data_IF_428118851057
#
_entry.id   IF_428118851057
#
_cell.length_a   1.000
_cell.length_b   1.000
_cell.length_c   1.000
_cell.angle_alpha   90.00
_cell.angle_beta   90.00
_cell.angle_gamma   90.00
#
_symmetry.space_group_name_H-M   'P 1'
#
loop_
_entity.id
_entity.type
_entity.pdbx_description
1 polymer ?
#
# COMPACT_ATOMS: atom_id res chain seq x y z
N UNK A 1 47.35 22.99 31.30
CA UNK A 1 47.97 22.02 31.46
C UNK A 1 48.37 21.54 30.25
N UNK A 2 49.12 21.01 29.62
CA UNK A 2 49.67 20.68 28.18
C UNK A 2 49.77 19.05 28.77
N UNK A 3 49.56 18.37 27.53
CA UNK A 3 50.31 17.18 27.11
C UNK A 3 49.89 16.50 26.12
N UNK A 4 50.66 16.24 24.89
CA UNK A 4 50.29 15.30 23.96
C UNK A 4 50.86 14.04 23.86
N UNK A 5 50.43 13.01 23.47
CA UNK A 5 50.89 11.53 23.55
C UNK A 5 50.37 10.76 22.35
N UNK A 6 51.71 10.95 20.90
CA UNK A 6 51.73 9.87 20.09
C UNK A 6 52.63 8.22 20.88
N UNK A 7 52.02 7.85 19.74
CA UNK A 7 53.14 6.72 19.99
C UNK A 7 52.65 6.15 18.60
N UNK A 8 53.27 5.75 17.84
CA UNK A 8 54.00 5.01 16.64
C UNK A 8 54.12 3.57 16.84
N UNK A 9 53.42 1.97 16.44
CA UNK A 9 53.88 1.77 15.10
C UNK A 9 54.25 0.50 15.18
N UNK A 10 53.66 -0.48 14.72
CA UNK A 10 53.60 -1.91 13.93
C UNK A 10 53.29 -2.02 12.67
N UNK A 11 54.12 -2.86 12.32
CA UNK A 11 53.65 -3.54 10.43
C UNK A 11 52.90 -4.61 10.51
N UNK A 12 51.71 -4.78 9.53
CA UNK A 12 51.69 -5.91 8.92
C UNK A 12 51.60 -5.98 7.68
N UNK A 13 52.06 -6.78 7.05
CA UNK A 13 52.46 -7.35 5.78
C UNK A 13 51.18 -7.17 4.86
N UNK A 14 51.30 -6.27 3.40
CA UNK A 14 50.66 -6.52 2.33
C UNK A 14 51.33 -7.51 1.37
N UNK A 15 50.70 -8.47 0.92
CA UNK A 15 50.72 -9.52 0.05
C UNK A 15 49.05 -9.43 -0.38
N UNK A 16 49.14 -8.69 -2.39
CA UNK A 16 48.00 -7.89 -3.19
C UNK A 16 47.75 -9.40 -4.15
N UNK A 17 46.84 -8.78 -4.73
CA UNK A 17 46.60 -9.53 -5.73
C UNK A 17 46.02 -8.43 -6.54
N UNK A 18 46.13 -8.09 -8.42
CA UNK A 18 46.00 -7.63 -9.44
C UNK A 18 44.51 -7.11 -9.68
N UNK A 19 44.04 -5.58 -9.67
CA UNK A 19 43.48 -5.05 -10.40
C UNK A 19 42.97 -5.33 -11.62
N UNK A 20 41.62 -6.45 -12.12
CA UNK A 20 41.02 -6.95 -13.36
C UNK A 20 39.65 -6.39 -13.00
N UNK A 21 39.34 -4.96 -13.81
CA UNK A 21 38.10 -4.82 -13.52
C UNK A 21 37.47 -5.37 -14.70
N UNK A 22 36.26 -6.16 -14.44
CA UNK A 22 35.22 -7.00 -15.01
C UNK A 22 34.08 -5.90 -15.13
N UNK A 23 33.36 -5.50 -16.42
CA UNK A 23 32.31 -4.77 -16.51
C UNK A 23 30.98 -5.29 -15.99
N UNK A 24 30.19 -4.93 -15.08
CA UNK A 24 28.80 -5.18 -14.64
C UNK A 24 27.92 -4.89 -15.46
N UNK A 25 27.72 -6.55 -16.10
CA UNK A 25 26.83 -6.53 -17.12
C UNK A 25 25.08 -6.53 -16.42
N UNK A 26 24.29 -5.43 -17.24
CA UNK A 26 23.18 -5.33 -16.46
C UNK A 26 21.94 -6.56 -16.69
N UNK A 27 22.05 -7.30 -15.86
CA UNK A 27 20.87 -8.24 -15.44
C UNK A 27 19.39 -7.80 -15.30
N UNK A 28 18.57 -7.66 -16.12
CA UNK A 28 17.08 -7.60 -15.53
C UNK A 28 17.01 -8.85 -14.98
N UNK A 29 16.82 -8.21 -13.70
CA UNK A 29 15.89 -9.04 -12.48
C UNK A 29 14.86 -9.53 -13.02
N UNK A 30 14.69 -10.45 -14.12
CA UNK A 30 13.56 -10.87 -14.14
C UNK A 30 12.70 -11.83 -12.51
N UNK A 31 11.73 -11.22 -12.02
CA UNK A 31 11.17 -11.95 -10.83
C UNK A 31 10.75 -13.58 -11.23
N UNK A 32 11.40 -14.01 -10.96
CA UNK A 32 11.27 -15.64 -10.58
C UNK A 32 9.73 -15.86 -9.87
N UNK A 33 9.02 -16.65 -10.94
CA UNK A 33 7.90 -16.93 -10.35
C UNK A 33 7.49 -17.53 -8.84
N UNK A 34 7.04 -17.38 -7.43
CA UNK A 34 6.70 -17.28 -7.00
C UNK A 34 5.94 -18.74 -6.63
N UNK A 35 6.97 -19.84 -6.12
CA UNK A 35 7.03 -20.70 -6.11
C UNK A 35 5.82 -21.24 -5.00
N UNK A 36 5.02 -22.47 -5.80
CA UNK A 36 3.76 -22.97 -4.86
C UNK A 36 3.88 -23.73 -3.38
N UNK A 37 3.62 -23.45 -2.21
CA UNK A 37 3.49 -24.10 -1.18
C UNK A 37 2.70 -25.09 -1.05
N UNK A 38 2.90 -26.17 -0.55
CA UNK A 38 1.80 -26.97 -0.56
C UNK A 38 0.80 -26.82 1.43
N UNK A 39 -0.14 -26.43 0.49
CA UNK A 39 -1.31 -25.64 1.38
C UNK A 39 -1.84 -24.08 1.38
N UNK A 40 -1.64 -23.88 0.10
CA UNK A 40 -1.94 -22.34 -0.76
C UNK A 40 -3.69 -22.88 -1.54
N UNK A 41 -4.23 -22.05 -0.93
CA UNK A 41 -5.12 -21.47 -0.92
C UNK A 41 -5.05 -21.43 -2.61
N UNK A 42 -6.46 -21.89 -3.54
CA UNK A 42 -6.72 -22.49 -5.06
C UNK A 42 -6.78 -21.08 -5.57
N UNK A 43 -7.27 -19.68 -5.22
CA UNK A 43 -7.09 -18.36 -5.23
C UNK A 43 -5.34 -17.97 -5.54
N UNK A 44 -4.36 -18.59 -5.00
CA UNK A 44 -2.78 -17.92 -4.56
C UNK A 44 -2.28 -17.18 -5.87
N UNK A 45 -2.54 -18.19 -7.03
CA UNK A 45 -1.86 -18.27 -8.79
C UNK A 45 -2.81 -16.66 -9.17
N UNK A 46 -4.10 -16.91 -9.08
CA UNK A 46 -5.11 -15.96 -9.87
C UNK A 46 -4.86 -14.66 -8.94
N UNK A 47 -4.64 -14.76 -8.01
CA UNK A 47 -4.45 -13.41 -6.92
C UNK A 47 -2.99 -12.39 -7.30
N UNK A 48 -1.85 -13.34 -7.58
CA UNK A 48 -0.67 -13.53 -7.79
C UNK A 48 -0.43 -12.70 -9.08
N UNK A 49 -1.41 -13.64 -9.96
CA UNK A 49 -1.08 -13.16 -11.35
C UNK A 49 -1.95 -11.72 -11.65
N UNK A 50 -2.99 -11.42 -11.37
CA UNK A 50 -3.73 -10.19 -10.80
C UNK A 50 -3.12 -8.93 -10.28
N UNK A 51 -2.43 -9.23 -9.42
CA UNK A 51 -1.24 -8.16 -8.66
C UNK A 51 -0.74 -8.02 -9.62
N UNK A 52 0.31 -8.89 -10.23
CA UNK A 52 1.53 -8.65 -10.82
C UNK A 52 1.06 -7.50 -12.02
N UNK A 53 0.17 -8.55 -12.63
CA UNK A 53 -0.47 -6.96 -14.14
C UNK A 53 -0.97 -5.87 -13.58
N UNK A 54 -1.22 -5.38 -12.22
CA UNK A 54 -1.18 -3.97 -11.59
C UNK A 54 0.27 -3.49 -11.43
N UNK A 55 1.40 -3.94 -11.50
CA UNK A 55 2.59 -3.60 -10.77
C UNK A 55 2.89 -2.31 -11.02
N UNK A 56 2.71 -1.72 -12.57
CA UNK A 56 3.61 -0.79 -12.97
C UNK A 56 2.50 0.76 -12.50
N UNK A 57 1.28 0.33 -12.12
CA UNK A 57 -0.07 1.52 -11.83
C UNK A 57 0.35 1.76 -10.61
N UNK A 58 0.00 0.32 -9.94
CA UNK A 58 0.40 0.47 -8.38
C UNK A 58 1.80 1.40 -7.76
N UNK A 59 3.03 0.87 -8.72
CA UNK A 59 4.69 1.65 -8.40
C UNK A 59 4.17 3.58 -8.41
N UNK A 60 3.20 3.27 -9.75
CA UNK A 60 3.24 4.87 -10.05
C UNK A 60 2.39 5.75 -9.10
N UNK A 61 1.27 4.86 -8.55
CA UNK A 61 0.51 5.49 -7.77
C UNK A 61 1.62 5.85 -6.04
N UNK A 62 1.95 4.63 -5.69
CA UNK A 62 3.10 4.39 -4.82
C UNK A 62 4.20 5.82 -4.32
N UNK A 63 5.19 5.65 -5.60
CA UNK A 63 5.62 7.30 -6.28
C UNK A 63 5.18 8.15 -6.07
N UNK A 64 3.80 8.28 -6.40
CA UNK A 64 2.92 9.80 -6.73
C UNK A 64 2.60 10.21 -4.99
N UNK A 65 1.97 9.24 -4.64
CA UNK A 65 1.93 9.43 -2.78
C UNK A 65 3.13 10.13 -2.20
N UNK A 66 3.87 9.11 -2.39
CA UNK A 66 5.75 9.37 -1.72
C UNK A 66 6.13 10.09 -1.99
N UNK A 67 6.10 11.38 -2.77
CA UNK A 67 6.86 12.62 -3.63
C UNK A 67 5.81 13.27 -3.55
N UNK A 68 4.88 13.24 -2.84
CA UNK A 68 3.63 14.45 -2.25
C UNK A 68 3.47 14.23 -0.74
N UNK A 69 4.31 14.21 -0.35
CA UNK A 69 3.94 14.33 1.63
C UNK A 69 2.82 15.18 1.79
N UNK A 70 1.55 14.97 2.36
CA UNK A 70 0.74 15.38 3.05
C UNK A 70 0.19 15.48 4.19
N UNK A 71 0.02 15.92 5.03
CA UNK A 71 -0.02 15.77 6.15
C UNK A 71 -1.78 15.53 6.50
N UNK A 72 -1.75 15.42 7.86
CA UNK A 72 -3.21 14.59 8.72
C UNK A 72 -4.52 15.35 7.81
N UNK A 73 -5.32 15.48 7.38
CA UNK A 73 -6.73 16.06 6.85
C UNK A 73 -6.75 16.93 5.97
N UNK A 74 -5.44 17.07 4.91
CA UNK A 74 -4.96 17.76 4.07
C UNK A 74 -4.24 16.93 3.03
N UNK A 75 -4.57 15.62 3.18
CA UNK A 75 -4.23 14.74 1.77
C UNK A 75 -4.90 14.94 0.43
N UNK A 76 -4.81 16.04 0.09
CA UNK A 76 -6.06 16.51 -1.07
C UNK A 76 -5.51 15.72 -2.56
N UNK A 77 -4.03 15.52 -2.46
CA UNK A 77 -3.37 15.03 -3.99
C UNK A 77 -3.66 13.56 -3.66
N UNK A 78 -3.74 12.71 -2.48
CA UNK A 78 -3.27 11.32 -2.30
C UNK A 78 -5.03 10.89 -2.28
N UNK A 79 -5.51 11.77 -1.70
CA UNK A 79 -6.84 11.26 -2.15
C UNK A 79 -7.59 11.55 -3.21
N UNK A 80 -7.45 12.51 -4.16
CA UNK A 80 -7.49 12.50 -5.39
C UNK A 80 -7.26 11.54 -6.46
N UNK A 81 -5.68 11.63 -6.06
CA UNK A 81 -4.99 10.16 -7.16
C UNK A 81 -5.81 8.80 -7.23
N UNK A 82 -6.05 8.42 -5.11
CA UNK A 82 -6.60 7.21 -5.14
C UNK A 82 -7.69 7.33 -5.64
N UNK A 83 -8.91 8.24 -5.77
CA UNK A 83 -10.40 7.57 -5.70
C UNK A 83 -10.38 8.42 -7.45
N UNK A 84 -9.62 9.37 -8.12
CA UNK A 84 -9.49 9.22 -9.72
C UNK A 84 -9.32 7.41 -10.24
N UNK A 85 -8.19 7.07 -9.63
CA UNK A 85 -8.07 5.81 -10.32
C UNK A 85 -8.89 4.54 -9.96
N UNK A 86 -9.44 4.77 -8.51
CA UNK A 86 -11.10 3.80 -8.36
C UNK A 86 -12.20 3.82 -9.02
N UNK A 87 -12.58 5.26 -9.46
CA UNK A 87 -13.77 5.55 -10.22
C UNK A 87 -13.17 4.82 -11.80
N UNK A 88 -12.07 4.57 -12.48
CA UNK A 88 -11.70 4.18 -13.88
C UNK A 88 -12.29 2.62 -13.56
N UNK A 89 -11.57 2.00 -12.35
CA UNK A 89 -11.65 0.37 -12.37
C UNK A 89 -13.84 -0.14 -12.90
N UNK A 90 -13.46 -0.79 -13.39
CA UNK A 90 -15.11 -1.62 -13.70
C UNK A 90 -15.63 -2.07 -12.46
N UNK A 91 -17.22 -2.09 -12.33
CA UNK A 91 -17.85 -2.26 -11.16
C UNK A 91 -17.75 -1.70 -10.25
N UNK A 92 -16.86 -0.90 -9.54
CA UNK A 92 -16.14 0.20 -8.53
C UNK A 92 -17.83 1.40 -8.08
N UNK A 93 -18.08 1.67 -7.25
CA UNK A 93 -18.81 2.62 -7.19
C UNK A 93 -18.04 3.50 -5.55
N UNK A 94 -17.48 4.65 -6.16
CA UNK A 94 -16.79 5.63 -5.38
C UNK A 94 -17.61 6.50 -4.92
N UNK A 95 -17.56 7.14 -3.39
CA UNK A 95 -18.14 8.09 -2.70
C UNK A 95 -16.80 8.82 -2.24
N UNK A 96 -16.34 10.18 -2.68
CA UNK A 96 -15.66 11.01 -2.62
C UNK A 96 -14.99 11.50 -1.33
N UNK A 97 -16.14 11.43 -0.58
CA UNK A 97 -16.15 12.17 0.76
C UNK A 97 -17.37 11.19 1.85
N UNK A 98 -16.98 10.93 2.70
CA UNK A 98 -17.61 10.00 3.78
C UNK A 98 -16.80 10.45 5.47
N UNK A 99 -17.77 10.32 6.26
CA UNK A 99 -17.46 10.61 7.63
C UNK A 99 -17.66 12.06 8.17
N UNK A 100 -17.51 12.87 7.47
CA UNK A 100 -17.36 14.52 7.63
C UNK A 100 -15.96 14.70 7.73
N UNK A 101 -15.05 14.16 6.38
CA UNK A 101 -13.47 14.57 6.03
C UNK A 101 -12.95 14.37 4.72
N UNK A 102 -12.91 15.20 4.66
CA UNK A 102 -12.64 15.67 2.97
C UNK A 102 -11.93 14.41 2.54
N UNK A 103 -10.67 14.53 2.59
CA UNK A 103 -9.73 13.13 2.29
C UNK A 103 -10.23 12.29 2.54
N UNK A 104 -11.11 11.71 3.37
CA UNK A 104 -11.33 10.24 3.55
C UNK A 104 -12.68 9.47 2.48
N UNK A 105 -11.89 8.95 1.84
CA UNK A 105 -13.37 8.15 0.58
C UNK A 105 -13.91 6.91 0.73
N UNK A 106 -14.81 6.16 0.52
CA UNK A 106 -15.66 5.22 0.50
C UNK A 106 -15.55 4.40 -1.35
N UNK A 107 -14.86 3.24 -1.30
CA UNK A 107 -14.85 2.56 -2.58
C UNK A 107 -15.57 1.03 -2.64
N UNK A 108 -16.40 0.96 -3.16
CA UNK A 108 -17.33 -0.55 -3.52
C UNK A 108 -17.62 -1.40 -4.57
N UNK A 109 -16.98 -2.62 -4.18
CA UNK A 109 -17.53 -3.87 -5.62
C UNK A 109 -18.35 -4.39 -5.08
N UNK A 110 -19.48 -4.46 -5.48
CA UNK A 110 -20.36 -5.56 -5.42
C UNK A 110 -20.68 -6.69 -5.97
N UNK A 111 -20.39 -8.42 -5.67
CA UNK A 111 -20.39 -9.33 -5.89
C UNK A 111 -22.35 -9.58 -6.41
N UNK A 112 -22.08 -10.60 -6.64
CA UNK A 112 -23.58 -11.69 -7.25
C UNK A 112 -24.27 -12.45 -5.83
N UNK A 113 -25.15 -11.46 -5.83
CA UNK A 113 -25.83 -11.72 -4.35
C UNK A 113 -25.34 -11.35 -3.06
N UNK A 114 -26.29 -12.26 -1.69
CA UNK A 114 -25.34 -11.82 -0.34
C UNK A 114 -24.25 -12.70 0.17
N UNK A 115 -23.55 -11.97 1.20
CA UNK A 115 -22.01 -12.39 1.62
C UNK A 115 -21.69 -11.58 2.28
N UNK A 116 -20.49 -11.99 2.54
CA UNK A 116 -19.51 -11.34 3.70
C UNK A 116 -18.99 -9.63 2.67
N UNK A 117 -19.42 -8.25 4.05
CA UNK A 117 -18.68 -7.33 3.60
C UNK A 117 -17.24 -7.17 4.14
N UNK A 118 -16.42 -7.26 3.26
CA UNK A 118 -14.95 -7.15 3.68
C UNK A 118 -14.09 -5.87 3.22
N UNK A 119 -13.49 -5.22 4.14
CA UNK A 119 -12.84 -3.81 4.02
C UNK A 119 -11.85 -3.77 3.65
N UNK A 120 -10.83 -3.12 3.15
CA UNK A 120 -9.30 -2.72 3.21
C UNK A 120 -9.49 -1.42 3.15
N UNK A 121 -8.11 -1.19 3.94
CA UNK A 121 -8.08 0.31 4.53
C UNK A 121 -6.70 0.75 4.24
N UNK A 122 -6.67 2.05 3.35
CA UNK A 122 -5.58 2.74 2.58
C UNK A 122 -5.66 3.99 3.89
N UNK A 123 -4.08 4.40 4.15
CA UNK A 123 -4.07 5.16 5.24
C UNK A 123 -2.83 6.16 3.88
N UNK A 124 -3.03 7.26 4.11
CA UNK A 124 -2.19 8.04 2.95
C UNK A 124 -1.42 9.69 3.79
N UNK A 125 -1.42 9.87 5.20
CA UNK A 125 -0.91 11.00 5.39
C UNK A 125 0.55 10.35 5.74
N UNK A 126 1.43 11.74 5.76
CA UNK A 126 2.61 12.32 5.65
C UNK A 126 3.32 12.99 7.45
N UNK A 127 4.28 12.57 7.60
CA UNK A 127 4.70 12.93 8.52
C UNK A 127 5.32 14.60 8.86
N UNK A 128 5.50 15.49 9.34
CA UNK A 128 5.93 16.73 8.91
C UNK A 128 7.51 16.66 9.23
N UNK A 129 8.20 17.34 7.97
CA UNK A 129 9.75 17.28 8.06
C UNK A 129 9.80 15.87 7.66
N UNK A 130 9.11 14.66 7.96
CA UNK A 130 9.52 13.79 7.45
C UNK A 130 9.13 12.75 6.30
N UNK A 131 8.27 13.60 5.96
CA UNK A 131 7.25 13.01 4.54
C UNK A 131 6.96 11.04 5.22
N UNK A 132 6.91 10.72 4.14
CA UNK A 132 6.15 9.09 4.47
C UNK A 132 7.44 8.17 4.84
N UNK A 133 7.71 8.62 5.86
CA UNK A 133 9.19 7.85 6.81
C UNK A 133 8.30 6.64 7.39
N UNK A 134 7.10 6.87 7.89
CA UNK A 134 5.90 5.38 8.36
C UNK A 134 5.23 4.65 7.04
N UNK A 135 5.75 4.82 5.71
CA UNK A 135 5.02 4.44 4.76
C UNK A 135 3.80 3.76 4.61
N UNK A 136 2.82 5.07 4.93
CA UNK A 136 1.68 5.29 4.27
C UNK A 136 1.23 4.77 2.80
N UNK A 137 2.22 5.23 2.19
CA UNK A 137 2.01 5.22 0.45
C UNK A 137 2.46 3.81 0.42
N UNK A 138 2.83 2.83 1.17
CA UNK A 138 3.13 1.52 0.96
C UNK A 138 1.71 1.14 1.65
N UNK A 139 1.01 1.29 2.61
CA UNK A 139 -0.13 0.50 2.99
C UNK A 139 -1.59 1.00 1.91
N UNK A 140 -1.12 2.36 1.60
CA UNK A 140 -2.27 3.01 0.71
C UNK A 140 -1.74 1.87 -0.60
N UNK A 141 -1.15 1.55 -1.41
CA UNK A 141 -0.89 0.88 -2.72
C UNK A 141 -0.98 -1.19 -1.71
N UNK A 142 -0.68 -1.30 -0.82
CA UNK A 142 -0.92 -2.31 -0.27
C UNK A 142 -2.65 -3.05 -0.15
N UNK A 143 -3.14 -2.12 0.18
CA UNK A 143 -5.19 -1.95 0.77
C UNK A 143 -5.67 -2.14 -0.66
N UNK A 144 -4.90 -1.15 -1.94
CA UNK A 144 -5.80 -0.69 -3.10
C UNK A 144 -5.26 -2.27 -3.93
N UNK A 145 -4.50 -2.68 -3.60
CA UNK A 145 -3.90 -4.09 -4.40
C UNK A 145 -4.75 -5.39 -3.97
N UNK A 146 -5.00 -5.40 -2.78
CA UNK A 146 -5.27 -6.59 -2.19
C UNK A 146 -7.26 -6.08 -2.58
N UNK A 147 -7.81 -5.12 -2.55
CA UNK A 147 -8.92 -4.83 -2.61
C UNK A 147 -9.57 -5.20 -4.25
N UNK A 148 -8.58 -4.41 -4.77
CA UNK A 148 -8.52 -4.80 -6.51
C UNK A 148 -8.86 -6.62 -6.77
N UNK A 149 -7.41 -7.32 -6.16
CA UNK A 149 -7.26 -8.66 -6.27
C UNK A 149 -8.96 -9.29 -5.92
N UNK A 150 -9.20 -9.10 -4.40
CA UNK A 150 -10.40 -9.65 -4.11
C UNK A 150 -11.77 -9.68 -4.90
N UNK A 151 -11.71 -8.36 -5.14
CA UNK A 151 -13.00 -8.03 -6.54
C UNK A 151 -12.67 -8.94 -7.64
N UNK A 152 -11.68 -8.54 -8.26
CA UNK A 152 -10.97 -9.82 -9.35
C UNK A 152 -12.11 -11.43 -9.09
N UNK A 153 -11.30 -11.87 -7.91
CA UNK A 153 -12.02 -13.34 -7.48
C UNK A 153 -13.69 -13.33 -6.98
N UNK A 154 -13.59 -12.11 -6.81
CA UNK A 154 -15.27 -11.84 -6.29
C UNK A 154 -16.05 -12.37 -7.69
N UNK A 155 -15.40 -11.53 -8.84
CA UNK A 155 -16.19 -11.66 -10.06
C UNK A 155 -15.86 -12.58 -11.11
N UNK A 156 -14.91 -13.28 -11.13
CA UNK A 156 -14.30 -14.37 -11.65
C UNK A 156 -15.33 -15.50 -11.15
N UNK A 157 -15.65 -15.58 -10.11
CA UNK A 157 -15.99 -17.09 -9.21
C UNK A 157 -17.85 -16.65 -8.72
N UNK A 158 -18.39 -15.31 -9.39
CA UNK A 158 -19.38 -14.87 -9.08
C UNK A 158 -19.88 -15.49 -7.50
N UNK A 159 -19.33 -14.74 -6.59
CA UNK A 159 -18.86 -14.46 -5.06
C UNK A 159 -20.06 -13.46 -4.70
N UNK A 160 -21.03 -13.95 -3.99
CA UNK A 160 -21.93 -12.71 -3.07
C UNK A 160 -20.72 -11.94 -2.14
N UNK A 161 -21.96 -11.44 -1.43
CA UNK A 161 -21.57 -10.34 -0.56
C UNK A 161 -20.24 -8.39 -1.50
N UNK A 162 -19.47 -8.22 -0.83
CA UNK A 162 -19.02 -6.89 -0.96
C UNK A 162 -17.95 -6.85 -0.60
N UNK A 163 -16.86 -6.36 -1.70
CA UNK A 163 -15.20 -5.31 -1.30
C UNK A 163 -15.38 -3.95 -1.00
N UNK A 164 -15.01 -3.36 -0.28
CA UNK A 164 -14.81 -2.01 0.08
C UNK A 164 -13.07 -1.37 0.37
N UNK A 165 -12.65 -0.45 -0.52
CA UNK A 165 -11.84 0.22 -0.02
C UNK A 165 -11.80 1.80 0.51
N UNK A 166 -11.50 1.29 2.36
CA UNK A 166 -11.85 2.89 2.71
C UNK A 166 -10.43 3.34 2.64
N UNK A 167 -10.54 4.64 2.19
CA UNK A 167 -9.48 5.97 2.57
C UNK A 167 -9.60 6.42 3.83
N UNK A 168 -8.88 6.28 4.40
CA UNK A 168 -8.43 6.63 5.81
C UNK A 168 -7.41 7.73 6.50
N UNK A 169 -8.05 8.55 6.12
CA UNK A 169 -6.59 9.84 6.67
C UNK A 169 -6.54 10.21 8.01
N UNK A 170 -5.38 10.90 8.54
CA UNK A 170 -4.88 11.66 9.61
C UNK A 170 -4.75 10.23 10.56
N UNK A 171 -3.96 9.19 10.71
CA UNK A 171 -3.76 7.90 11.63
C UNK A 171 -2.97 8.80 12.35
N UNK A 172 -1.74 9.45 12.34
CA UNK A 172 -0.46 9.97 12.86
C UNK A 172 -1.21 10.95 13.61
N UNK A 173 -2.02 12.01 13.43
CA UNK A 173 -2.35 13.17 14.13
C UNK A 173 -3.01 12.97 15.04
N UNK A 174 -4.52 12.63 14.74
CA UNK A 174 -5.94 13.10 14.84
C UNK A 174 -6.72 11.60 15.02
N UNK A 175 -6.15 10.36 14.11
CA UNK A 175 -7.23 9.48 14.31
C UNK A 175 -8.65 9.78 13.37
N UNK A 176 -8.57 9.84 11.94
CA UNK A 176 -9.09 9.42 10.74
C UNK A 176 -9.96 8.76 10.87
N UNK A 177 -9.57 7.62 11.37
CA UNK A 177 -10.63 6.02 11.46
C UNK A 177 -11.36 6.18 12.38
N UNK A 178 -10.75 6.80 13.48
CA UNK A 178 -11.61 7.09 14.84
C UNK A 178 -13.08 7.77 14.21
N UNK A 179 -12.99 8.97 14.14
CA UNK A 179 -13.81 9.85 13.46
C UNK A 179 -15.28 9.19 12.47
N UNK A 180 -14.29 8.41 11.30
CA UNK A 180 -15.30 7.45 10.31
C UNK A 180 -16.23 6.19 10.99
N UNK A 181 -15.34 5.77 12.44
CA UNK A 181 -16.25 4.32 13.29
C UNK A 181 -17.51 5.74 13.46
N UNK A 182 -17.00 6.87 14.66
CA UNK A 182 -18.27 7.03 15.31
C UNK A 182 -19.42 8.07 14.04
N UNK A 183 -18.70 8.79 12.85
CA UNK A 183 -19.74 8.81 11.70
C UNK A 183 -20.34 7.85 11.52
N UNK A 184 -20.17 6.79 11.81
CA UNK A 184 -21.16 5.57 11.30
C UNK A 184 -20.94 5.17 9.97
N UNK A 185 -20.07 5.41 9.55
CA UNK A 185 -19.23 4.93 8.18
C UNK A 185 -18.62 3.53 8.11
N UNK A 186 -18.46 2.63 9.02
CA UNK A 186 -17.99 1.12 8.71
C UNK A 186 -19.46 0.33 9.36
N UNK A 187 -20.45 0.87 10.22
CA UNK A 187 -21.70 0.53 10.60
C UNK A 187 -22.49 -0.08 9.67
N UNK A 188 -22.64 1.32 9.11
CA UNK A 188 -23.49 1.52 7.71
C UNK A 188 -23.35 0.93 6.74
N UNK A 189 -21.67 0.77 6.38
CA UNK A 189 -21.47 -0.26 5.48
C UNK A 189 -21.54 -1.84 5.75
N UNK A 190 -21.78 -2.18 7.08
CA UNK A 190 -21.72 -3.07 7.45
C UNK A 190 -20.78 -4.61 7.41
N UNK A 191 -19.62 -3.49 7.65
CA UNK A 191 -18.38 -4.89 7.59
C UNK A 191 -18.61 -5.42 8.74
N UNK A 192 -17.89 -6.87 8.10
CA UNK A 192 -18.32 -7.98 8.86
C UNK A 192 -16.34 -8.36 9.08
N UNK A 193 -15.46 -7.58 8.27
CA UNK A 193 -13.94 -8.25 8.34
C UNK A 193 -13.76 -6.80 8.02
N UNK A 194 -12.40 -6.49 8.68
CA UNK A 194 -11.61 -4.90 7.95
C UNK A 194 -10.09 -5.44 8.08
N UNK A 195 -9.59 -5.01 7.01
CA UNK A 195 -8.40 -5.55 6.89
C UNK A 195 -7.44 -4.32 6.81
N UNK A 196 -5.75 -4.11 6.64
CA UNK A 196 -4.53 -3.72 6.77
C UNK A 196 -3.31 -3.89 6.77
N UNK A 197 -2.35 -4.36 5.97
CA UNK A 197 -1.05 -3.83 6.49
C UNK A 197 -0.10 -2.83 6.87
N UNK A 198 0.57 -3.08 7.63
CA UNK A 198 1.70 -2.00 7.96
C UNK A 198 3.41 -2.48 7.66
#
# INVERSE_FOLDING_TARGET
>A
MVYLSQTKGLAAFVYGLALLGTPVSSSQTSLTPRQKKNGASPYTDTVSKYVDSLDKELWSINKNIHDNPELGYKEFKAHKLLTAYMKKQKGWKVTDTVGGIDTAFMAVFEGTGDGPVVSFNAEYDALEGLGHACGHNLIATASLGGALAAAEIMREEKLGGKVILFGTPAEESFGGKVKMLEAGVFKDAKIDISLISH
#
